data_IF_796640021592
#
_entry.id   IF_796640021592
#
_cell.length_a   1.000
_cell.length_b   1.000
_cell.length_c   1.000
_cell.angle_alpha   90.00
_cell.angle_beta   90.00
_cell.angle_gamma   90.00
#
_symmetry.space_group_name_H-M   'P 1'
#
loop_
_entity.id
_entity.type
_entity.pdbx_description
1 polymer ?
#
# COMPACT_ATOMS: atom_id res chain seq x y z
N UNK A 1 1.46 -56.88 -41.55
CA UNK A 1 0.96 -55.88 -41.55
C UNK A 1 0.50 -55.51 -40.64
N UNK A 2 1.34 -53.82 -40.09
CA UNK A 2 0.71 -52.88 -39.24
C UNK A 2 1.67 -51.71 -39.06
N UNK A 3 1.19 -50.29 -39.08
CA UNK A 3 1.59 -49.22 -39.43
C UNK A 3 2.73 -49.00 -38.39
N UNK A 4 3.29 -47.75 -38.38
CA UNK A 4 3.64 -46.84 -37.53
C UNK A 4 4.50 -45.71 -38.71
N UNK A 5 3.60 -44.56 -38.66
CA UNK A 5 3.64 -42.83 -38.93
C UNK A 5 4.60 -42.50 -37.86
N UNK A 6 5.35 -41.81 -38.14
CA UNK A 6 6.25 -40.80 -36.93
C UNK A 6 6.00 -39.51 -37.38
N UNK A 7 5.45 -38.94 -36.27
CA UNK A 7 4.73 -37.24 -36.29
C UNK A 7 5.97 -36.86 -36.02
N UNK A 8 5.76 -35.96 -37.04
CA UNK A 8 6.83 -34.56 -37.00
C UNK A 8 6.44 -33.22 -36.04
N UNK A 9 6.20 -33.72 -34.81
CA UNK A 9 5.85 -32.28 -34.18
C UNK A 9 6.87 -32.53 -32.77
N UNK A 10 8.04 -31.69 -32.91
CA UNK A 10 9.01 -31.31 -31.77
C UNK A 10 10.05 -30.34 -32.00
N UNK A 11 9.72 -29.24 -32.35
CA UNK A 11 10.60 -27.84 -32.21
C UNK A 11 10.17 -27.03 -32.51
N UNK A 12 9.60 -26.41 -31.70
CA UNK A 12 8.66 -25.07 -31.41
C UNK A 12 8.84 -24.39 -30.25
N UNK A 13 8.88 -25.40 -28.74
CA UNK A 13 8.53 -24.87 -27.66
C UNK A 13 9.81 -24.65 -26.61
N UNK A 14 10.75 -24.39 -26.86
CA UNK A 14 12.23 -23.92 -26.37
C UNK A 14 12.54 -22.81 -26.48
N UNK A 15 12.09 -21.55 -26.87
CA UNK A 15 12.40 -20.28 -27.09
C UNK A 15 11.42 -19.36 -26.60
N UNK A 16 10.54 -19.72 -26.33
CA UNK A 16 9.45 -18.91 -25.37
C UNK A 16 10.18 -19.19 -23.50
N UNK A 17 10.77 -19.89 -23.34
CA UNK A 17 11.23 -20.33 -21.96
C UNK A 17 12.17 -19.52 -21.29
N UNK A 18 12.94 -18.77 -22.23
CA UNK A 18 14.56 -18.67 -21.91
C UNK A 18 14.38 -16.93 -22.24
N UNK A 19 13.35 -16.33 -22.77
CA UNK A 19 12.83 -14.66 -22.83
C UNK A 19 12.36 -14.56 -22.02
N UNK A 20 11.61 -15.16 -21.16
CA UNK A 20 11.15 -15.11 -19.63
C UNK A 20 11.45 -15.21 -18.53
N UNK A 21 12.89 -15.62 -18.38
CA UNK A 21 13.80 -15.89 -17.67
C UNK A 21 14.55 -14.74 -17.50
N UNK A 22 15.33 -14.56 -18.27
CA UNK A 22 16.17 -13.08 -18.26
C UNK A 22 15.28 -11.65 -18.09
N UNK A 23 14.29 -11.71 -18.61
CA UNK A 23 13.54 -10.63 -18.44
C UNK A 23 13.37 -10.50 -16.52
N UNK A 24 13.19 -11.86 -16.00
CA UNK A 24 12.69 -11.72 -14.67
C UNK A 24 14.05 -11.29 -13.51
N UNK A 25 15.12 -11.91 -14.09
CA UNK A 25 16.18 -11.43 -13.34
C UNK A 25 16.35 -10.36 -13.24
N UNK A 26 16.18 -9.45 -14.54
CA UNK A 26 16.73 -7.97 -14.46
C UNK A 26 15.18 -7.50 -13.62
N UNK A 27 13.95 -7.78 -13.87
CA UNK A 27 13.00 -7.39 -12.69
C UNK A 27 13.35 -8.03 -11.22
N UNK A 28 13.72 -8.82 -11.08
CA UNK A 28 14.69 -9.07 -9.44
C UNK A 28 15.54 -8.39 -8.92
N UNK A 29 16.50 -7.91 -9.79
CA UNK A 29 17.38 -6.75 -9.52
C UNK A 29 16.60 -5.44 -9.34
N UNK A 30 15.92 -4.98 -10.54
CA UNK A 30 15.08 -3.97 -9.98
C UNK A 30 14.15 -3.97 -8.85
N UNK A 31 14.04 -5.33 -8.85
CA UNK A 31 12.72 -5.50 -7.36
C UNK A 31 13.94 -5.28 -6.18
N UNK A 32 14.86 -5.69 -6.38
CA UNK A 32 15.51 -5.50 -4.94
C UNK A 32 16.31 -3.89 -4.58
N UNK A 33 15.72 -3.34 -5.98
CA UNK A 33 16.57 -1.88 -5.67
C UNK A 33 15.64 -0.91 -5.51
N UNK A 34 14.10 -1.33 -6.09
CA UNK A 34 13.18 -0.97 -5.42
C UNK A 34 12.32 -0.80 -4.38
N UNK A 35 12.71 -2.14 -3.53
CA UNK A 35 12.57 -2.14 -2.06
C UNK A 35 14.05 -2.24 -1.71
N UNK A 36 15.13 -1.08 -2.17
CA UNK A 36 16.06 -0.73 -1.63
C UNK A 36 15.83 0.14 -0.57
N UNK A 37 14.69 -0.36 0.53
CA UNK A 37 14.28 0.78 1.43
C UNK A 37 15.21 0.13 2.43
N UNK A 38 16.16 1.15 3.55
CA UNK A 38 17.01 1.16 4.35
C UNK A 38 16.55 0.46 5.33
N UNK A 39 16.99 -0.81 5.86
CA UNK A 39 16.94 -1.49 6.83
C UNK A 39 16.51 -1.37 8.70
N UNK A 40 16.34 0.10 8.62
CA UNK A 40 16.12 0.74 9.38
C UNK A 40 15.07 0.19 10.17
N UNK A 41 14.81 -1.14 11.22
CA UNK A 41 13.74 -1.55 11.50
C UNK A 41 13.18 -0.52 12.98
N UNK A 42 14.23 0.04 13.34
CA UNK A 42 14.04 0.59 14.99
C UNK A 42 12.71 2.18 14.53
N UNK A 43 11.86 1.66 15.26
CA UNK A 43 10.77 2.76 15.13
C UNK A 43 9.97 3.45 14.08
N UNK A 44 9.65 2.21 12.94
CA UNK A 44 8.72 2.77 11.93
C UNK A 44 7.31 3.33 12.38
N UNK A 45 7.29 4.45 12.70
CA UNK A 45 5.61 5.11 12.59
C UNK A 45 5.06 5.56 11.26
N UNK A 46 4.00 5.22 10.86
CA UNK A 46 3.17 5.37 9.91
C UNK A 46 3.03 6.84 10.04
N UNK A 47 2.58 7.58 11.02
CA UNK A 47 2.27 9.14 10.92
C UNK A 47 3.36 9.91 10.57
N UNK A 48 4.55 9.62 10.88
CA UNK A 48 5.70 10.18 10.86
C UNK A 48 5.91 10.28 9.37
N UNK A 49 5.86 9.09 8.14
CA UNK A 49 5.36 9.26 6.99
C UNK A 49 4.37 9.96 6.03
N UNK A 50 3.49 10.52 7.05
CA UNK A 50 2.77 10.90 6.43
C UNK A 50 2.98 12.48 6.60
N UNK A 51 2.99 12.86 7.51
CA UNK A 51 3.48 14.20 7.94
C UNK A 51 4.72 14.90 7.33
N UNK A 52 5.74 13.66 6.84
CA UNK A 52 6.98 14.14 6.11
C UNK A 52 6.49 14.13 4.26
N UNK A 53 5.47 13.92 4.13
CA UNK A 53 4.54 13.62 2.71
C UNK A 53 3.88 15.13 2.82
N UNK A 54 3.07 15.59 4.02
CA UNK A 54 2.56 16.83 4.01
C UNK A 54 3.36 18.21 4.24
N UNK A 55 4.60 18.22 4.57
CA UNK A 55 5.70 19.34 4.93
C UNK A 55 6.23 19.02 3.15
N UNK A 56 5.76 18.31 2.33
CA UNK A 56 6.44 18.24 0.78
C UNK A 56 7.84 17.33 0.85
N UNK A 57 8.78 16.76 1.50
CA UNK A 57 9.80 15.63 1.96
C UNK A 57 8.89 14.12 1.19
N UNK A 58 8.84 14.38 0.13
CA UNK A 58 8.68 13.49 -0.92
C UNK A 58 9.81 12.31 -0.93
N UNK A 59 10.85 12.83 -0.37
CA UNK A 59 12.28 11.47 -0.60
C UNK A 59 12.12 10.95 0.58
N UNK A 60 12.20 11.41 1.84
CA UNK A 60 11.76 10.34 2.61
C UNK A 60 10.75 10.30 3.29
N UNK A 61 9.47 10.34 2.71
CA UNK A 61 8.39 9.69 2.98
C UNK A 61 8.18 8.82 1.97
N UNK A 62 8.85 8.91 1.64
CA UNK A 62 8.82 7.67 0.35
C UNK A 62 9.95 6.39 0.84
N UNK A 63 10.67 6.65 1.87
CA UNK A 63 11.51 5.69 1.93
C UNK A 63 11.18 5.51 2.71
N UNK A 64 10.18 5.75 3.93
CA UNK A 64 9.48 5.83 5.07
C UNK A 64 8.61 4.64 4.96
N UNK A 65 7.72 5.13 3.65
CA UNK A 65 6.31 4.09 3.21
C UNK A 65 7.14 2.93 2.52
N UNK A 66 8.08 2.33 2.16
CA UNK A 66 8.74 1.41 1.35
C UNK A 66 9.48 0.69 2.71
N UNK A 67 10.02 1.39 4.17
CA UNK A 67 9.98 0.52 5.02
C UNK A 67 8.62 0.01 5.51
N UNK A 68 8.40 0.51 5.87
CA UNK A 68 6.53 0.04 6.64
C UNK A 68 5.77 -0.71 5.44
N UNK A 69 6.57 -0.43 4.49
CA UNK A 69 5.68 -1.40 3.20
C UNK A 69 6.30 -3.12 3.29
N UNK A 70 7.72 -2.98 3.41
CA UNK A 70 8.52 -4.17 3.80
C UNK A 70 8.29 -4.92 4.98
N UNK A 71 8.04 -4.22 6.05
CA UNK A 71 7.59 -4.42 7.94
C UNK A 71 6.39 -5.12 7.43
N UNK A 72 5.45 -4.92 6.11
CA UNK A 72 3.81 -5.44 6.07
C UNK A 72 2.87 -4.38 6.87
N UNK A 73 3.06 -3.51 6.77
CA UNK A 73 2.04 -2.26 6.75
C UNK A 73 1.16 -2.12 6.03
N UNK A 74 -0.15 -2.36 5.59
CA UNK A 74 -0.82 -2.90 4.78
C UNK A 74 -1.17 -1.40 3.89
N UNK A 75 -1.45 -0.30 5.04
CA UNK A 75 -1.74 1.16 4.66
C UNK A 75 -0.03 1.47 4.02
N UNK A 76 0.67 1.44 4.67
CA UNK A 76 2.19 1.68 3.81
C UNK A 76 2.43 1.19 2.86
N UNK A 77 1.89 -0.44 2.33
CA UNK A 77 1.80 -0.81 1.42
C UNK A 77 1.37 0.04 0.17
N UNK A 78 -0.56 0.14 0.42
CA UNK A 78 -0.99 0.95 -0.30
C UNK A 78 -0.25 2.43 -0.52
N UNK A 79 0.37 3.03 0.28
CA UNK A 79 0.61 4.39 0.17
C UNK A 79 1.57 4.52 -0.67
N UNK A 80 2.66 3.35 -0.73
CA UNK A 80 3.93 3.55 -1.82
C UNK A 80 3.29 3.33 -3.03
N UNK A 81 2.33 2.30 -2.97
CA UNK A 81 1.78 1.94 -4.39
C UNK A 81 1.59 3.27 -5.03
N UNK A 82 0.49 3.83 -4.32
CA UNK A 82 0.45 5.69 -4.95
C UNK A 82 1.07 6.33 -4.89
N UNK A 83 2.50 6.33 -4.53
CA UNK A 83 3.39 7.24 -4.62
C UNK A 83 4.20 6.95 -5.88
N UNK A 84 4.39 5.58 -6.09
CA UNK A 84 5.31 4.63 -7.19
C UNK A 84 4.55 4.93 -8.35
N UNK A 85 2.93 5.07 -8.31
CA UNK A 85 2.09 5.26 -9.35
C UNK A 85 2.01 6.96 -10.06
N UNK A 86 2.32 7.68 -9.01
CA UNK A 86 2.71 8.98 -9.14
C UNK A 86 4.33 9.41 -9.99
N UNK A 87 5.02 8.85 -9.21
CA UNK A 87 6.41 9.35 -9.28
C UNK A 87 7.14 8.60 -10.16
N UNK A 88 6.89 7.09 -10.58
CA UNK A 88 7.74 6.04 -11.49
C UNK A 88 8.22 6.64 -12.80
N UNK A 89 9.09 6.88 -12.58
CA UNK A 89 10.11 7.04 -13.81
C UNK A 89 10.20 5.51 -14.88
N UNK A 90 9.98 4.90 -14.06
CA UNK A 90 10.64 3.55 -15.08
C UNK A 90 9.11 2.50 -14.87
N UNK A 91 9.25 1.45 -16.33
CA UNK A 91 8.09 0.75 -16.19
C UNK A 91 7.85 -0.23 -15.09
N UNK A 92 8.80 -0.55 -14.61
CA UNK A 92 8.79 -1.43 -13.50
C UNK A 92 8.47 -1.43 -12.19
N UNK A 93 8.38 0.49 -12.28
CA UNK A 93 8.03 0.70 -10.71
C UNK A 93 6.17 1.00 -10.83
N UNK A 94 6.12 1.06 -12.02
CA UNK A 94 4.55 0.26 -12.41
C UNK A 94 3.76 -0.54 -11.81
N UNK A 95 4.69 -1.75 -12.19
CA UNK A 95 4.33 -3.20 -12.02
C UNK A 95 4.47 -3.76 -10.45
N UNK A 96 5.46 -3.04 -9.83
CA UNK A 96 5.62 -3.36 -8.25
C UNK A 96 4.53 -2.38 -7.88
N UNK A 97 4.51 -1.11 -8.09
CA UNK A 97 2.84 -0.70 -7.59
C UNK A 97 1.61 -1.37 -7.87
N UNK A 98 1.39 -1.80 -9.24
CA UNK A 98 -0.02 -2.72 -9.02
C UNK A 98 0.48 -3.92 -8.04
N UNK A 99 1.68 -4.96 -7.82
CA UNK A 99 1.78 -5.51 -7.13
C UNK A 99 1.75 -5.51 -5.80
N UNK A 100 1.84 -4.43 -5.25
CA UNK A 100 1.72 -3.70 -3.86
C UNK A 100 0.60 -3.46 -3.83
N UNK A 101 -0.32 -2.65 -4.42
CA UNK A 101 -1.61 -2.06 -4.25
C UNK A 101 -2.75 -3.42 -4.09
N UNK A 102 -2.18 -4.67 -5.10
CA UNK A 102 -3.13 -5.72 -4.77
C UNK A 102 -2.86 -6.43 -3.61
N UNK A 103 -1.88 -6.68 -3.14
CA UNK A 103 -0.93 -7.02 -2.08
C UNK A 103 -1.59 -5.99 -0.49
N UNK A 104 -1.69 -4.68 -0.55
CA UNK A 104 -2.63 -3.70 0.54
C UNK A 104 -4.06 -4.57 0.61
N UNK A 105 -4.91 -4.70 -1.11
CA UNK A 105 -6.28 -4.68 -0.90
C UNK A 105 -6.56 -6.35 -0.71
N UNK A 106 -5.44 -7.34 -0.14
CA UNK A 106 -5.89 -8.59 0.03
C UNK A 106 -6.40 -8.66 1.47
N UNK A 107 -5.95 -7.78 2.72
CA UNK A 107 -5.91 -7.66 3.76
C UNK A 107 -7.30 -6.89 4.12
N UNK A 108 -7.87 -5.54 3.69
CA UNK A 108 -9.04 -5.38 3.63
C UNK A 108 -9.04 -4.54 2.26
N UNK A 109 -10.41 -4.90 1.73
CA UNK A 109 -10.88 -4.45 0.15
C UNK A 109 -11.63 -3.23 0.27
N UNK A 110 -11.25 -1.97 -0.19
CA UNK A 110 -11.87 -0.88 0.04
C UNK A 110 -11.71 0.00 -1.43
N UNK A 111 -13.40 0.52 -2.03
CA UNK A 111 -13.31 1.30 -2.83
C UNK A 111 -11.98 2.25 -3.50
N UNK A 112 -11.15 2.58 -2.50
CA UNK A 112 -9.79 3.65 -3.21
C UNK A 112 -8.79 2.71 -3.67
N UNK A 113 -8.70 1.29 -2.98
CA UNK A 113 -7.72 0.63 -3.10
C UNK A 113 -8.02 0.04 -4.48
N UNK A 114 -9.59 -0.23 -4.80
CA UNK A 114 -9.62 -1.35 -6.30
C UNK A 114 -9.86 -0.30 -6.98
N UNK A 115 -9.70 0.91 -7.19
CA UNK A 115 -9.59 2.25 -8.03
C UNK A 115 -8.31 2.11 -8.65
N UNK A 116 -7.47 2.38 -7.65
CA UNK A 116 -5.93 2.35 -7.98
C UNK A 116 -5.47 1.16 -8.55
N UNK A 117 -5.45 0.22 -8.21
CA UNK A 117 -5.58 -1.10 -8.65
C UNK A 117 -6.21 -1.24 -10.35
N UNK A 118 -7.30 -0.57 -10.49
CA UNK A 118 -8.23 -0.78 -11.96
C UNK A 118 -7.31 0.70 -12.71
N UNK A 119 -6.56 1.66 -12.25
CA UNK A 119 -5.75 2.39 -12.76
C UNK A 119 -4.57 2.10 -13.31
N UNK A 120 -3.81 1.46 -12.62
CA UNK A 120 -2.46 0.31 -12.97
C UNK A 120 -2.47 -0.39 -13.61
N UNK A 121 -3.84 -1.07 -13.62
CA UNK A 121 -4.09 -2.20 -14.74
C UNK A 121 -4.54 -1.53 -16.10
N UNK A 122 -5.03 -0.29 -16.43
CA UNK A 122 -5.00 -0.34 -17.80
C UNK A 122 -4.11 0.49 -18.19
N UNK A 123 -2.74 0.93 -17.43
CA UNK A 123 -1.35 1.43 -17.79
C UNK A 123 -0.50 0.21 -18.14
N UNK A 124 -1.11 -1.20 -17.44
CA UNK A 124 -0.17 -2.21 -18.08
C UNK A 124 -0.50 -2.93 -19.21
N UNK A 125 0.83 -3.42 -19.90
CA UNK A 125 0.58 -4.29 -20.82
C UNK A 125 0.39 -5.53 -21.15
N UNK A 126 -0.16 -6.75 -21.75
CA UNK A 126 -0.38 -8.08 -21.16
C UNK A 126 0.82 -8.72 -20.32
N UNK A 127 1.88 -8.60 -20.81
CA UNK A 127 3.18 -8.79 -20.83
C UNK A 127 3.54 -8.45 -18.94
N UNK A 128 3.37 -6.84 -18.73
CA UNK A 128 3.52 -6.77 -17.75
C UNK A 128 2.52 -6.76 -16.39
N UNK A 129 1.32 -7.52 -17.11
CA UNK A 129 0.38 -7.87 -16.10
C UNK A 129 0.95 -9.20 -15.49
N UNK A 130 1.36 -10.24 -16.68
CA UNK A 130 1.99 -11.52 -16.33
C UNK A 130 3.29 -11.41 -15.38
N UNK A 131 3.92 -10.68 -15.41
CA UNK A 131 5.39 -9.96 -14.50
C UNK A 131 4.29 -9.53 -12.83
N UNK A 132 3.77 -8.78 -13.04
CA UNK A 132 3.09 -8.61 -11.79
C UNK A 132 2.85 -9.78 -10.89
N UNK A 133 1.88 -10.83 -11.77
CA UNK A 133 1.35 -11.70 -11.25
C UNK A 133 2.11 -12.52 -10.59
N UNK A 134 3.64 -12.64 -11.73
CA UNK A 134 4.70 -13.78 -10.97
C UNK A 134 5.24 -12.70 -9.49
N UNK A 135 5.28 -11.66 -9.65
CA UNK A 135 5.70 -11.15 -8.72
C UNK A 135 5.07 -10.69 -7.30
N UNK A 136 3.91 -10.69 -7.34
CA UNK A 136 3.19 -10.53 -6.24
C UNK A 136 2.60 -12.07 -5.83
N UNK A 137 2.63 -13.27 -6.53
CA UNK A 137 3.13 -14.06 -5.88
C UNK A 137 4.34 -14.70 -4.67
N UNK A 138 5.20 -14.02 -5.75
CA UNK A 138 6.79 -13.78 -4.90
C UNK A 138 6.40 -13.21 -3.51
N UNK A 139 5.84 -11.94 -3.34
CA UNK A 139 5.53 -10.89 -2.30
C UNK A 139 4.67 -11.37 -1.30
N UNK A 140 3.56 -12.16 -1.67
CA UNK A 140 3.02 -13.28 -0.71
C UNK A 140 3.72 -14.34 0.35
N UNK A 141 4.52 -14.73 -0.43
CA UNK A 141 5.48 -15.56 0.21
C UNK A 141 6.12 -14.92 0.94
N UNK A 142 6.91 -13.74 0.63
CA UNK A 142 7.90 -13.34 1.47
C UNK A 142 7.37 -12.04 2.74
N UNK A 143 6.18 -11.18 2.20
CA UNK A 143 5.93 -10.05 2.94
C UNK A 143 4.38 -10.51 3.80
N UNK A 144 5.24 -10.37 4.98
CA UNK A 144 3.82 -10.29 6.21
C UNK A 144 3.01 -9.27 5.48
N UNK A 145 1.41 -9.34 5.75
CA UNK A 145 0.78 -7.81 5.18
C UNK A 145 -0.49 -8.03 6.39
N UNK A 146 -1.41 -6.80 6.23
CA UNK A 146 -2.17 -6.61 7.38
C UNK A 146 -1.63 -6.36 9.11
N UNK A 147 -0.24 -5.77 8.97
CA UNK A 147 0.04 -5.71 10.14
C UNK A 147 -0.31 -4.36 9.93
N UNK A 148 -0.37 -3.79 11.65
CA UNK A 148 -0.37 -2.32 11.73
C UNK A 148 0.66 -2.04 12.68
N UNK A 149 2.19 -1.14 12.38
CA UNK A 149 3.22 -1.75 12.77
C UNK A 149 3.47 -0.31 13.89
N UNK A 150 2.43 0.69 13.91
CA UNK A 150 1.87 1.75 15.10
C UNK A 150 1.21 0.86 15.69
N UNK A 151 0.67 -0.19 16.04
CA UNK A 151 -0.87 -0.39 16.66
C UNK A 151 -0.74 -0.53 18.24
N UNK A 152 0.78 -0.40 18.79
CA UNK A 152 1.23 -0.32 19.83
C UNK A 152 1.10 0.52 20.95
N UNK A 153 0.85 1.66 19.64
CA UNK A 153 1.24 3.12 20.52
C UNK A 153 -0.34 3.79 20.23
N UNK A 154 -1.44 3.51 19.82
CA UNK A 154 -2.65 3.89 20.12
C UNK A 154 -3.49 3.41 21.34
N UNK A 155 -2.79 4.77 22.20
CA UNK A 155 -3.06 5.25 23.93
C UNK A 155 -1.91 3.92 24.69
N UNK A 156 -1.25 4.62 25.57
CA UNK A 156 -1.22 3.45 26.56
C UNK A 156 -2.26 3.65 27.66
N UNK A 157 -2.82 2.28 28.53
CA UNK A 157 -3.58 2.23 29.01
C UNK A 157 -4.66 3.79 30.05
N UNK A 158 -2.94 4.16 30.05
CA UNK A 158 -3.57 5.28 30.32
C UNK A 158 -3.88 6.20 29.92
N UNK A 159 -4.01 6.66 28.62
CA UNK A 159 -4.54 7.33 27.46
C UNK A 159 -5.73 7.03 27.62
N UNK A 160 -6.30 5.60 27.25
CA UNK A 160 -7.19 4.89 26.75
C UNK A 160 -8.28 5.10 28.27
N UNK A 161 -7.84 5.36 29.32
CA UNK A 161 -8.74 5.54 30.58
C UNK A 161 -9.03 7.43 30.36
N UNK A 162 -8.23 8.31 29.95
CA UNK A 162 -8.85 9.41 30.21
C UNK A 162 -9.95 9.64 28.61
N UNK A 163 -9.79 8.51 27.22
CA UNK A 163 -10.87 8.59 26.93
C UNK A 163 -11.89 8.17 27.14
N UNK A 164 -12.05 7.63 28.19
CA UNK A 164 -13.08 6.70 29.29
C UNK A 164 -13.82 8.27 29.74
N UNK A 165 -13.37 8.59 30.16
CA UNK A 165 -13.77 9.51 31.17
C UNK A 165 -14.34 11.32 30.04
N UNK A 166 -13.58 10.88 29.02
CA UNK A 166 -14.29 12.24 28.40
C UNK A 166 -15.73 11.37 27.16
N UNK A 167 -16.30 10.42 27.59
CA UNK A 167 -17.35 9.98 27.39
C UNK A 167 -18.68 10.47 27.90
N UNK A 168 -18.64 11.76 28.62
CA UNK A 168 -20.04 12.42 28.82
C UNK A 168 -19.61 13.92 28.90
N UNK A 169 -19.35 13.97 27.16
CA UNK A 169 -20.13 15.66 26.46
C UNK A 169 -20.47 15.41 24.94
N UNK A 170 -20.85 14.35 24.55
CA UNK A 170 -21.22 14.29 23.25
C UNK A 170 -22.56 13.61 22.92
N UNK A 171 -23.27 14.03 23.44
CA UNK A 171 -24.71 14.10 23.15
C UNK A 171 -25.01 14.62 21.89
N UNK A 172 -25.10 14.33 20.87
CA UNK A 172 -25.38 14.76 19.39
C UNK A 172 -27.18 14.67 19.17
N UNK A 173 -28.46 15.35 19.66
CA UNK A 173 -29.65 15.62 18.82
C UNK A 173 -30.17 16.74 20.00
N UNK A 174 -30.25 17.55 19.06
CA UNK A 174 -31.58 18.78 19.35
C UNK A 174 -31.10 19.45 20.84
N UNK A 175 -30.52 20.72 20.13
CA UNK A 175 -30.39 21.61 21.15
C UNK A 175 -32.51 22.28 20.85
N UNK A 176 -32.89 22.29 21.50
CA UNK A 176 -34.46 22.73 21.40
C UNK A 176 -34.15 24.16 22.11
N UNK A 177 -34.58 25.47 21.03
CA UNK A 177 -35.03 26.73 21.10
C UNK A 177 -35.52 27.30 22.38
N UNK A 178 -35.77 26.43 23.25
CA UNK A 178 -35.98 27.24 24.64
C UNK A 178 -35.15 27.48 25.87
N UNK A 179 -33.52 26.68 25.59
CA UNK A 179 -32.90 26.87 26.75
C UNK A 179 -31.90 28.02 26.05
N UNK A 180 -31.76 28.69 25.43
CA UNK A 180 -30.81 29.72 24.46
C UNK A 180 -31.57 31.08 25.17
N UNK A 181 -32.60 31.20 25.77
CA UNK A 181 -33.28 32.13 26.30
C UNK A 181 -32.56 32.47 27.79
N UNK A 182 -31.70 31.81 28.44
CA UNK A 182 -31.19 31.93 29.93
C UNK A 182 -29.68 32.26 29.94
N UNK A 183 -29.03 32.62 28.94
CA UNK A 183 -27.63 32.70 28.73
C UNK A 183 -27.49 34.30 29.12
N UNK A 184 -26.75 34.90 30.30
CA UNK A 184 -26.66 36.26 30.01
C UNK A 184 -25.98 36.60 28.73
N UNK A 185 -26.08 37.77 27.75
CA UNK A 185 -25.41 38.36 27.52
C UNK A 185 -24.54 39.25 28.23
N UNK A 186 -23.08 38.78 28.25
CA UNK A 186 -22.35 39.81 28.55
C UNK A 186 -22.08 41.18 27.61
N UNK A 187 -22.64 42.16 27.95
CA UNK A 187 -22.64 43.51 27.44
C UNK A 187 -21.15 44.15 28.15
N UNK A 188 -20.14 44.23 27.16
CA UNK A 188 -19.26 45.19 27.34
C UNK A 188 -19.51 46.37 26.83
N UNK A 189 -19.04 47.56 27.72
CA UNK A 189 -18.98 48.99 27.10
C UNK A 189 -20.59 49.72 27.33
N UNK A 190 -20.70 50.63 27.96
CA UNK A 190 -19.94 52.40 28.20
C UNK A 190 -20.34 52.62 29.38
#
# INVERSE_FOLDING_TARGET
>A
MMNRTIVFCALVFSTVSMANELDMEQFEGELESAFACDDARDNLIYQDAILLEREGDLASASELFCNLAAAGDDRAQFKYADFLQKNAKNRSAVVIASALANLSNQVYKSARKSQLIEALEQTLSDHEKDLRNSLFSKMVGVFSTGNRLDGNQYLSKKDLDKLRDKKRLFTGSRIKREDAKSLPLRGHGN
#
